data_IF_744045666119
#
_entry.id   IF_744045666119
#
_cell.length_a   1.000
_cell.length_b   1.000
_cell.length_c   1.000
_cell.angle_alpha   90.00
_cell.angle_beta   90.00
_cell.angle_gamma   90.00
#
_symmetry.space_group_name_H-M   'P 1'
#
loop_
_entity.id
_entity.type
_entity.pdbx_description
1 polymer ?
#
# COMPACT_ATOMS: atom_id res chain seq x y z
N UNK A 1 -56.34 -30.08 55.41
CA UNK A 1 -54.99 -29.11 55.50
C UNK A 1 -53.99 -29.07 54.93
N UNK A 2 -54.31 -28.74 53.54
CA UNK A 2 -53.57 -28.77 52.10
C UNK A 2 -52.60 -27.55 51.96
N UNK A 3 -51.00 -27.90 51.78
CA UNK A 3 -49.94 -27.11 51.35
C UNK A 3 -50.07 -27.39 50.23
N UNK A 4 -50.34 -26.10 48.94
CA UNK A 4 -49.86 -25.25 48.26
C UNK A 4 -48.73 -25.19 48.11
N UNK A 5 -47.80 -26.20 47.12
CA UNK A 5 -46.19 -25.85 46.80
C UNK A 5 -46.15 -24.64 45.43
N UNK A 6 -46.34 -23.79 45.43
CA UNK A 6 -46.06 -23.05 44.38
C UNK A 6 -44.88 -22.89 43.60
N UNK A 7 -44.23 -23.55 42.86
CA UNK A 7 -43.50 -23.29 41.21
C UNK A 7 -43.39 -22.09 40.69
N UNK A 8 -42.03 -21.56 41.18
CA UNK A 8 -41.18 -20.57 40.92
C UNK A 8 -40.45 -20.69 39.66
N UNK A 9 -41.06 -20.62 38.54
CA UNK A 9 -40.56 -20.77 37.01
C UNK A 9 -39.79 -19.31 36.84
N UNK A 10 -38.36 -19.91 36.61
CA UNK A 10 -37.44 -18.81 36.80
C UNK A 10 -37.05 -18.72 35.04
N UNK A 11 -37.65 -17.84 34.24
CA UNK A 11 -37.88 -17.72 32.86
C UNK A 11 -36.09 -16.47 33.04
N UNK A 12 -35.30 -17.98 32.22
CA UNK A 12 -33.83 -17.44 31.76
C UNK A 12 -33.97 -16.24 30.54
N UNK A 13 -33.80 -15.34 30.48
CA UNK A 13 -33.52 -14.59 29.74
C UNK A 13 -31.92 -14.88 28.45
N UNK A 14 -31.87 -15.48 27.50
CA UNK A 14 -30.63 -15.73 27.00
C UNK A 14 -30.38 -14.54 26.43
N UNK A 15 -29.59 -13.31 26.62
CA UNK A 15 -29.29 -12.79 25.63
C UNK A 15 -28.20 -13.45 24.66
N UNK A 16 -28.84 -13.64 23.43
CA UNK A 16 -27.63 -13.77 22.27
C UNK A 16 -27.38 -12.29 22.31
N UNK A 17 -25.81 -12.99 22.19
CA UNK A 17 -24.50 -11.75 21.97
C UNK A 17 -24.69 -11.82 20.66
N UNK A 18 -25.31 -10.79 19.79
CA UNK A 18 -25.10 -10.71 18.52
C UNK A 18 -23.44 -10.31 17.69
N UNK A 19 -22.46 -11.35 17.51
CA UNK A 19 -21.31 -11.10 17.35
C UNK A 19 -21.58 -9.92 16.10
N UNK A 20 -20.98 -8.88 16.68
CA UNK A 20 -20.42 -7.72 15.54
C UNK A 20 -19.26 -8.11 15.03
N UNK A 21 -19.83 -8.73 13.67
CA UNK A 21 -18.52 -8.51 12.37
C UNK A 21 -18.15 -7.43 12.20
N UNK A 22 -17.06 -6.60 12.95
CA UNK A 22 -16.44 -5.40 12.58
C UNK A 22 -16.29 -5.75 11.25
N UNK A 23 -17.38 -4.37 10.21
CA UNK A 23 -17.20 -4.09 8.71
C UNK A 23 -15.43 -3.71 8.80
N UNK A 24 -14.44 -4.94 7.84
CA UNK A 24 -13.51 -4.71 7.20
C UNK A 24 -13.70 -3.44 6.73
N UNK A 25 -13.04 -2.38 7.70
CA UNK A 25 -12.50 -0.71 7.47
C UNK A 25 -11.96 -0.61 5.86
N UNK A 26 -11.63 -1.69 5.28
CA UNK A 26 -10.69 -1.05 3.61
C UNK A 26 -11.22 -2.43 2.83
N UNK A 27 -12.22 -1.91 1.70
CA UNK A 27 -12.80 -3.13 0.84
C UNK A 27 -11.75 -3.10 -0.19
N UNK A 28 -11.18 -4.20 -1.18
CA UNK A 28 -10.68 -3.83 -2.33
C UNK A 28 -11.36 -4.87 -3.36
N UNK A 29 -11.67 -3.53 -4.47
CA UNK A 29 -12.35 -4.06 -5.22
C UNK A 29 -10.95 -4.74 -6.56
N UNK A 30 -11.00 -5.77 -7.30
CA UNK A 30 -10.05 -6.05 -8.04
C UNK A 30 -10.41 -5.99 -9.86
N UNK A 31 -9.77 -5.83 -10.85
CA UNK A 31 -9.60 -5.78 -11.63
C UNK A 31 -10.87 -7.06 -12.82
N UNK A 32 -11.49 -6.96 -13.10
CA UNK A 32 -12.50 -7.99 -13.75
C UNK A 32 -11.76 -8.61 -15.29
N UNK A 33 -11.33 -9.52 -15.61
CA UNK A 33 -10.47 -10.23 -16.34
C UNK A 33 -9.55 -9.79 -16.62
N UNK A 34 -8.64 -9.71 -15.58
CA UNK A 34 -7.48 -8.68 -15.59
C UNK A 34 -6.81 -9.03 -14.33
N UNK A 35 -4.84 -9.63 -14.47
CA UNK A 35 -3.91 -10.35 -13.52
C UNK A 35 -2.88 -8.90 -13.29
N UNK A 36 -3.56 -7.80 -13.56
CA UNK A 36 -2.61 -6.72 -13.35
C UNK A 36 -2.76 -6.15 -12.02
N UNK A 37 -0.99 -6.42 -11.87
CA UNK A 37 -1.53 -6.49 -9.77
C UNK A 37 -1.76 -4.77 -9.22
N UNK A 38 -2.85 -4.67 -9.76
CA UNK A 38 -3.28 -3.34 -8.85
C UNK A 38 -5.28 -3.13 -8.22
N UNK A 39 -5.94 -3.16 -7.81
CA UNK A 39 -7.27 -2.80 -7.27
C UNK A 39 -7.65 -2.10 -8.72
N UNK A 40 -9.11 -2.22 -8.94
CA UNK A 40 -10.05 -0.88 -9.48
C UNK A 40 -10.32 0.36 -8.35
N UNK A 41 -10.69 -0.18 -7.67
CA UNK A 41 -10.67 0.86 -6.43
C UNK A 41 -10.30 0.22 -4.96
N UNK A 42 -10.44 1.02 -4.03
CA UNK A 42 -10.34 0.68 -2.58
C UNK A 42 -11.43 1.65 -1.75
N UNK A 43 -12.26 0.97 -1.02
CA UNK A 43 -13.01 1.44 -0.84
C UNK A 43 -12.99 1.67 1.37
N UNK A 44 -12.41 2.65 1.64
CA UNK A 44 -12.09 3.29 3.22
C UNK A 44 -13.41 3.09 3.76
N UNK A 45 -13.92 2.51 5.33
CA UNK A 45 -14.64 2.95 5.85
C UNK A 45 -14.62 3.78 6.94
N UNK A 46 -16.14 4.06 7.74
CA UNK A 46 -16.12 5.70 8.05
C UNK A 46 -14.83 5.27 9.83
N UNK A 47 -14.50 4.77 10.27
CA UNK A 47 -13.66 3.84 11.14
C UNK A 47 -11.87 3.78 10.54
N UNK A 48 -11.82 3.82 9.50
CA UNK A 48 -10.43 3.91 9.08
C UNK A 48 -9.90 4.64 9.40
N UNK A 49 -8.68 5.09 9.92
CA UNK A 49 -7.44 5.79 10.13
C UNK A 49 -6.66 5.62 8.84
N UNK A 50 -6.57 6.58 8.52
CA UNK A 50 -5.80 7.03 7.51
C UNK A 50 -4.29 8.46 7.37
N UNK A 51 -3.44 7.65 6.60
CA UNK A 51 -2.10 8.36 6.79
C UNK A 51 -1.76 8.55 5.60
N UNK A 52 -1.57 9.67 5.12
CA UNK A 52 -0.35 10.33 3.81
C UNK A 52 0.78 10.33 3.98
N UNK A 53 1.66 9.55 3.36
CA UNK A 53 2.82 9.81 3.37
C UNK A 53 3.17 10.63 1.90
N UNK A 54 4.38 11.36 2.44
CA UNK A 54 4.44 12.25 1.24
C UNK A 54 5.58 11.59 0.46
N UNK A 55 5.54 11.84 -0.76
CA UNK A 55 6.85 11.34 -1.65
C UNK A 55 8.01 10.82 -1.32
N UNK A 56 8.33 9.83 -1.75
CA UNK A 56 9.80 8.66 -0.98
C UNK A 56 10.49 9.02 -2.37
N UNK A 57 11.83 9.45 -2.38
CA UNK A 57 12.75 9.23 -3.12
C UNK A 57 14.26 8.45 -2.98
N UNK A 58 14.58 7.80 -4.04
CA UNK A 58 15.61 6.73 -4.23
C UNK A 58 16.28 7.24 -2.92
N UNK A 59 17.28 6.02 -2.63
CA UNK A 59 18.54 6.54 -1.82
C UNK A 59 19.83 6.22 -2.36
N UNK A 60 20.89 7.18 -2.13
CA UNK A 60 22.21 6.77 -2.79
C UNK A 60 22.83 5.46 -3.17
N UNK A 61 23.03 4.94 -4.38
CA UNK A 61 23.15 3.67 -4.05
C UNK A 61 25.05 3.29 -4.57
N UNK A 62 25.84 4.49 -4.72
CA UNK A 62 26.94 5.02 -5.22
C UNK A 62 27.14 6.05 -4.94
N UNK A 63 27.86 6.46 -3.76
CA UNK A 63 28.45 7.43 -3.00
C UNK A 63 29.70 8.19 -3.51
N UNK A 64 29.92 7.82 -4.69
CA UNK A 64 31.37 7.89 -5.93
C UNK A 64 30.99 8.49 -6.75
N UNK A 65 29.51 8.39 -7.28
CA UNK A 65 29.26 9.31 -8.15
C UNK A 65 29.10 10.52 -8.25
N UNK A 66 28.67 11.10 -9.25
CA UNK A 66 27.53 12.83 -8.96
C UNK A 66 26.49 12.33 -8.31
N UNK A 67 25.92 13.21 -7.27
CA UNK A 67 24.52 12.95 -7.03
C UNK A 67 23.33 13.33 -7.94
N UNK A 68 23.81 14.18 -8.47
CA UNK A 68 22.99 14.45 -9.47
C UNK A 68 22.67 13.27 -10.90
N UNK A 69 23.37 12.65 -10.49
CA UNK A 69 23.24 11.82 -12.36
C UNK A 69 22.62 10.05 -11.73
N UNK A 70 22.24 9.79 -12.74
CA UNK A 70 21.49 8.22 -12.28
C UNK A 70 22.03 7.09 -11.98
N UNK A 71 23.41 7.14 -12.39
CA UNK A 71 24.18 6.62 -11.69
C UNK A 71 24.70 6.49 -10.41
N UNK A 72 24.42 7.64 -9.31
CA UNK A 72 24.05 7.64 -7.78
C UNK A 72 23.42 6.71 -7.26
N UNK A 73 22.59 6.35 -7.98
CA UNK A 73 21.05 5.59 -7.41
C UNK A 73 20.60 4.36 -8.32
N UNK A 74 20.95 4.00 -9.40
CA UNK A 74 21.23 3.08 -9.84
C UNK A 74 19.89 3.32 -11.26
N UNK A 75 19.74 2.43 -11.88
CA UNK A 75 18.32 2.34 -12.80
C UNK A 75 16.93 2.35 -11.97
N UNK A 76 16.07 2.34 -13.12
CA UNK A 76 14.36 1.86 -12.46
C UNK A 76 14.48 1.51 -11.44
N UNK A 77 14.43 -0.40 -11.93
CA UNK A 77 14.27 -1.16 -10.99
C UNK A 77 14.44 -1.19 -9.42
N UNK A 78 16.37 -0.90 -9.27
CA UNK A 78 16.94 -0.38 -8.30
C UNK A 78 16.32 0.47 -7.53
N UNK A 79 16.26 1.46 -8.31
CA UNK A 79 15.47 3.12 -7.74
C UNK A 79 14.02 2.63 -6.87
N UNK A 80 14.04 2.35 -8.10
CA UNK A 80 12.01 1.60 -7.41
C UNK A 80 11.83 0.66 -6.17
N UNK A 81 12.93 -0.19 -6.04
CA UNK A 81 13.57 -0.74 -4.61
C UNK A 81 13.44 -0.30 -3.69
N UNK A 82 14.74 0.95 -4.08
CA UNK A 82 14.76 1.63 -2.82
C UNK A 82 13.95 2.59 -2.15
N UNK A 83 12.94 3.15 -2.90
CA UNK A 83 11.68 3.79 -2.44
C UNK A 83 11.29 2.76 -2.15
N UNK A 84 10.74 1.51 -2.56
CA UNK A 84 9.37 0.81 -1.83
C UNK A 84 9.66 0.29 -0.53
N UNK A 85 11.46 -0.16 -0.31
CA UNK A 85 11.76 -0.45 0.77
C UNK A 85 12.05 1.00 1.89
N UNK A 86 12.10 2.30 1.86
CA UNK A 86 12.26 3.15 2.55
C UNK A 86 10.73 3.90 3.02
N UNK A 87 9.81 3.47 1.74
CA UNK A 87 8.10 3.00 2.44
C UNK A 87 7.74 2.29 3.37
N UNK A 88 8.20 1.19 2.98
CA UNK A 88 7.42 -0.07 3.81
C UNK A 88 8.22 0.45 5.33
N UNK A 89 9.49 0.68 5.59
CA UNK A 89 10.32 0.88 7.23
C UNK A 89 9.64 2.03 7.25
N UNK A 90 9.31 3.15 6.82
CA UNK A 90 8.07 4.48 7.53
C UNK A 90 7.33 4.18 7.66
N UNK A 91 6.69 3.10 6.99
CA UNK A 91 5.08 2.76 7.01
C UNK A 91 4.82 2.20 8.41
N UNK A 92 6.08 0.88 8.49
CA UNK A 92 6.33 -0.01 10.02
C UNK A 92 6.57 1.01 11.07
N UNK A 93 7.63 1.97 10.77
CA UNK A 93 7.59 3.21 11.79
C UNK A 93 6.42 3.93 12.25
N UNK A 94 5.36 4.07 12.04
CA UNK A 94 4.25 4.76 11.73
C UNK A 94 3.21 3.85 12.34
N UNK A 95 3.51 1.99 12.60
CA UNK A 95 2.43 1.04 13.00
C UNK A 95 2.00 0.88 12.09
N UNK A 96 2.03 1.11 10.80
CA UNK A 96 1.27 0.43 9.32
C UNK A 96 2.10 -0.37 8.48
N UNK A 97 1.58 -1.42 7.46
CA UNK A 97 2.19 -2.17 6.70
C UNK A 97 2.30 -2.01 5.51
N UNK A 98 2.81 -2.59 4.28
CA UNK A 98 2.35 -2.42 3.04
C UNK A 98 1.07 -3.04 2.34
N UNK A 99 0.69 -3.71 3.33
CA UNK A 99 -0.61 -4.58 2.81
C UNK A 99 -1.86 -3.39 3.37
N UNK A 100 -1.47 -2.01 4.63
CA UNK A 100 -2.71 -0.98 4.32
C UNK A 100 -2.70 0.18 3.23
N UNK A 101 -1.78 -0.39 2.59
CA UNK A 101 -1.60 0.65 1.01
C UNK A 101 -2.69 0.68 0.14
N UNK A 102 -3.75 1.18 0.28
CA UNK A 102 -4.98 1.69 -0.51
C UNK A 102 -4.77 2.53 -1.76
N UNK A 103 -3.90 3.54 -1.86
CA UNK A 103 -3.73 4.14 -2.88
C UNK A 103 -1.95 4.70 -3.15
N UNK A 104 -1.62 4.75 -4.58
CA UNK A 104 0.11 4.66 -4.83
C UNK A 104 -0.34 5.44 -5.88
N UNK A 105 0.60 6.50 -5.99
CA UNK A 105 1.20 7.69 -7.07
C UNK A 105 2.69 7.25 -7.43
N UNK A 106 2.61 7.10 -8.35
CA UNK A 106 3.86 7.16 -8.69
C UNK A 106 4.44 7.88 -9.90
N UNK A 107 5.48 8.66 -10.01
CA UNK A 107 5.87 9.86 -10.53
C UNK A 107 7.14 9.30 -11.43
N UNK A 108 7.38 8.86 -12.73
CA UNK A 108 8.49 8.15 -13.50
C UNK A 108 8.61 8.90 -14.23
N UNK A 109 9.92 8.79 -14.24
CA UNK A 109 10.76 9.92 -15.46
C UNK A 109 11.83 8.77 -16.39
N UNK A 110 11.07 9.32 -17.47
CA UNK A 110 11.92 8.38 -18.60
C UNK A 110 14.08 8.49 -18.39
N UNK A 111 14.62 7.68 -18.96
CA UNK A 111 16.27 7.81 -18.83
C UNK A 111 16.46 8.51 -19.39
N UNK A 112 17.56 9.81 -19.06
CA UNK A 112 18.26 10.64 -19.78
C UNK A 112 18.76 10.54 -20.79
N UNK A 113 19.34 9.54 -20.26
CA UNK A 113 20.50 8.95 -21.45
C UNK A 113 19.96 8.41 -22.85
N UNK A 114 17.90 7.57 -22.55
CA UNK A 114 17.75 7.08 -23.57
C UNK A 114 16.35 7.30 -24.27
N UNK A 115 16.27 8.21 -23.52
CA UNK A 115 14.76 8.89 -23.28
C UNK A 115 13.74 7.88 -23.49
N UNK A 116 13.82 6.91 -22.97
CA UNK A 116 12.75 5.79 -22.82
C UNK A 116 12.37 5.65 -21.20
N UNK A 117 11.16 5.43 -20.87
CA UNK A 117 10.94 4.81 -19.54
C UNK A 117 10.53 3.59 -20.10
N UNK A 118 11.21 2.94 -18.72
CA UNK A 118 11.98 1.95 -18.13
C UNK A 118 10.53 1.33 -17.12
N UNK A 119 9.06 0.99 -17.58
CA UNK A 119 7.87 0.57 -16.95
C UNK A 119 8.07 -0.38 -16.32
N UNK A 120 9.07 -1.47 -17.23
CA UNK A 120 9.69 -3.16 -16.43
C UNK A 120 10.32 -3.03 -15.41
N UNK A 121 10.98 -2.64 -15.46
CA UNK A 121 11.84 -2.25 -14.31
C UNK A 121 11.08 -1.34 -13.02
N UNK A 122 10.00 -0.61 -13.07
CA UNK A 122 9.23 -0.33 -11.87
C UNK A 122 8.41 -1.34 -11.81
N UNK A 123 7.68 -1.97 -11.99
CA UNK A 123 6.74 -3.21 -12.27
C UNK A 123 7.74 -4.60 -11.59
N UNK A 124 8.83 -4.84 -11.82
CA UNK A 124 9.75 -5.76 -10.77
C UNK A 124 10.14 -5.55 -9.89
N UNK A 125 10.28 -4.45 -9.90
CA UNK A 125 10.77 -4.00 -8.48
C UNK A 125 9.01 -4.15 -7.18
N UNK A 126 8.04 -3.64 -7.81
CA UNK A 126 6.47 -3.07 -7.55
C UNK A 126 6.20 -4.82 -7.01
N UNK A 127 6.28 -5.64 -8.12
CA UNK A 127 5.67 -6.90 -7.27
C UNK A 127 6.57 -7.80 -6.29
N UNK A 128 7.37 -7.58 -6.16
CA UNK A 128 8.36 -7.69 -4.42
C UNK A 128 7.56 -7.13 -3.01
N UNK A 129 6.84 -6.47 -3.38
CA UNK A 129 5.82 -5.76 -2.66
C UNK A 129 4.59 -6.08 -2.05
N UNK A 130 4.35 -6.18 -3.51
CA UNK A 130 2.47 -6.12 -3.54
C UNK A 130 1.86 -7.28 -4.54
N UNK A 131 1.27 -8.27 -3.96
CA UNK A 131 0.29 -9.21 -5.06
C UNK A 131 1.18 -10.11 -4.39
N UNK A 132 2.20 -10.47 -3.29
CA UNK A 132 2.92 -11.46 -3.24
C UNK A 132 2.04 -12.73 -2.64
N UNK A 133 2.48 -13.90 -2.07
CA UNK A 133 1.50 -14.73 -1.26
C UNK A 133 1.71 -14.13 -0.08
N UNK A 134 2.97 -13.83 1.09
CA UNK A 134 2.51 -12.89 1.81
C UNK A 134 2.22 -11.74 2.18
N UNK A 135 1.82 -10.93 1.59
CA UNK A 135 0.90 -9.63 0.61
C UNK A 135 0.30 -9.67 -0.39
N UNK A 136 -1.00 -9.94 -0.07
CA UNK A 136 -1.58 -9.87 -1.52
C UNK A 136 -2.37 -8.76 -1.70
N UNK A 137 -2.38 -8.35 -1.07
CA UNK A 137 -3.38 -6.69 -0.97
C UNK A 137 -2.91 -6.08 -1.78
N UNK A 138 -3.36 -5.00 -2.83
CA UNK A 138 -3.42 -4.27 -3.97
C UNK A 138 -3.67 -2.69 -3.76
N UNK A 139 -3.10 -2.05 -3.94
CA UNK A 139 -3.55 -0.75 -3.57
C UNK A 139 -4.14 -0.31 -5.24
N UNK A 140 -4.99 0.83 -4.82
CA UNK A 140 -5.44 1.60 -6.36
C UNK A 140 -4.33 2.65 -6.74
N UNK A 141 -3.83 2.33 -7.90
CA UNK A 141 -2.51 2.43 -8.43
C UNK A 141 -2.66 3.51 -9.71
N UNK A 142 -1.84 4.99 -9.67
CA UNK A 142 -1.58 5.37 -10.82
C UNK A 142 -0.11 5.67 -11.08
N UNK A 143 0.15 5.58 -12.47
CA UNK A 143 1.45 5.05 -12.99
C UNK A 143 2.03 6.39 -13.90
N UNK A 144 2.42 7.57 -14.04
CA UNK A 144 2.79 8.51 -14.93
C UNK A 144 3.92 9.03 -15.18
N UNK A 145 4.14 9.39 -16.35
CA UNK A 145 5.45 9.68 -16.73
C UNK A 145 5.88 11.14 -16.14
N UNK A 146 6.89 11.62 -15.98
CA UNK A 146 6.70 13.23 -15.55
C UNK A 146 8.16 13.32 -16.24
N UNK A 147 8.48 15.06 -16.61
CA UNK A 147 9.72 15.09 -17.35
C UNK A 147 10.52 15.11 -16.36
N UNK A 148 10.94 15.63 -15.75
CA UNK A 148 11.82 15.37 -14.13
C UNK A 148 11.51 15.38 -12.81
N UNK A 149 11.85 14.57 -11.90
CA UNK A 149 12.26 15.18 -10.57
C UNK A 149 12.71 16.40 -10.04
N UNK A 150 12.67 16.45 -8.55
CA UNK A 150 13.76 17.56 -8.21
C UNK A 150 15.29 17.62 -7.98
N UNK A 151 15.24 16.04 -7.96
CA UNK A 151 16.83 15.95 -8.41
C UNK A 151 17.11 15.14 -9.72
N UNK A 152 17.69 15.47 -10.85
CA UNK A 152 18.38 15.09 -11.96
C UNK A 152 18.29 13.53 -12.07
N UNK A 153 19.36 12.68 -11.08
CA UNK A 153 19.07 11.65 -10.93
C UNK A 153 18.23 10.34 -10.70
N UNK A 154 17.15 11.32 -9.92
CA UNK A 154 15.96 10.37 -9.77
C UNK A 154 15.30 9.89 -10.76
N UNK A 155 15.30 8.66 -11.13
CA UNK A 155 13.69 8.96 -11.50
C UNK A 155 12.63 7.90 -11.37
N UNK A 156 12.27 7.89 -10.11
CA UNK A 156 10.76 7.41 -9.62
C UNK A 156 11.29 8.43 -8.37
N UNK A 157 9.72 8.57 -8.32
CA UNK A 157 9.31 8.98 -6.60
C UNK A 157 7.77 8.72 -6.54
N UNK A 158 7.67 8.17 -5.47
CA UNK A 158 6.26 7.40 -5.27
C UNK A 158 5.73 7.79 -3.70
N UNK A 159 4.25 8.33 -3.51
CA UNK A 159 3.40 8.69 -2.80
C UNK A 159 2.67 7.52 -2.07
N UNK A 160 2.15 7.54 -1.15
CA UNK A 160 1.34 6.46 -0.88
C UNK A 160 0.15 6.51 0.34
N UNK A 161 -0.54 6.38 0.08
CA UNK A 161 -1.96 6.59 1.37
C UNK A 161 -1.91 5.21 1.56
N UNK A 162 -2.27 5.09 3.05
CA UNK A 162 -2.70 3.56 4.13
C UNK A 162 -3.86 4.29 4.76
N UNK A 163 -4.39 2.95 4.83
CA UNK A 163 -5.32 3.11 5.58
C UNK A 163 -5.76 1.27 6.24
N UNK A 164 -6.31 1.50 7.45
CA UNK A 164 -6.33 0.17 8.50
C UNK A 164 -7.69 1.06 9.75
#
# INVERSE_FOLDING_TARGET
MQRLLGNLIVAGALLAAASVHGEDNVTRHGLEDSDFPISLAVETGPQAKTLYLSGTVPEIADESADESAVAAYGDMETQSRSVLTSIAEKLEGLGYEMGDVVMMHAYLVPNPDTGELDFDGFMNAYTEFFGTDDQPNLPARSAVPVPQLANPGWLIEIEVIAAK
#
